data_IF_939714421424
#
_entry.id   IF_939714421424
#
_cell.length_a   1.000
_cell.length_b   1.000
_cell.length_c   1.000
_cell.angle_alpha   90.00
_cell.angle_beta   90.00
_cell.angle_gamma   90.00
#
_symmetry.space_group_name_H-M   'P 1'
#
loop_
_entity.id
_entity.type
_entity.pdbx_description
1 polymer ?
#
# COMPACT_ATOMS: atom_id res chain seq x y z
N UNK A 1 -6.25 -33.21 51.46
CA UNK A 1 -6.82 -32.00 51.05
C UNK A 1 -5.58 -31.52 50.43
N UNK A 2 -4.38 -31.12 50.65
CA UNK A 2 -3.19 -30.93 49.68
C UNK A 2 -3.20 -31.45 48.58
N UNK A 3 -2.92 -32.99 47.93
CA UNK A 3 -3.04 -33.73 47.40
C UNK A 3 -4.07 -33.31 45.97
N UNK A 4 -5.47 -32.81 46.54
CA UNK A 4 -6.25 -32.94 45.36
C UNK A 4 -6.38 -31.60 45.06
N UNK A 5 -5.66 -30.49 45.80
CA UNK A 5 -5.63 -29.09 44.80
C UNK A 5 -4.40 -29.19 44.34
N UNK A 6 -3.59 -29.70 44.72
CA UNK A 6 -2.30 -29.87 43.47
C UNK A 6 -2.80 -30.25 42.22
N UNK A 7 -3.62 -31.55 41.85
CA UNK A 7 -4.29 -32.28 40.90
C UNK A 7 -5.24 -31.32 40.14
N UNK A 8 -5.78 -30.21 40.74
CA UNK A 8 -6.92 -29.60 40.22
C UNK A 8 -6.72 -28.38 39.67
N UNK A 9 -5.13 -27.79 40.05
CA UNK A 9 -4.38 -26.87 39.33
C UNK A 9 -3.64 -27.38 38.65
N UNK A 10 -3.44 -28.37 38.77
CA UNK A 10 -2.73 -29.47 36.95
C UNK A 10 -3.57 -29.38 36.72
N UNK A 11 -4.67 -29.39 36.34
CA UNK A 11 -5.90 -30.12 35.65
C UNK A 11 -6.26 -28.49 34.48
N UNK A 12 -6.58 -27.23 35.88
CA UNK A 12 -6.67 -26.19 35.37
C UNK A 12 -5.98 -25.81 34.15
N UNK A 13 -4.30 -25.93 34.58
CA UNK A 13 -3.31 -25.48 33.77
C UNK A 13 -3.58 -26.30 33.05
N UNK A 14 -3.67 -27.46 32.13
CA UNK A 14 -3.95 -28.11 31.23
C UNK A 14 -5.14 -27.82 30.14
N UNK A 15 -6.08 -27.45 30.86
CA UNK A 15 -7.12 -26.42 29.94
C UNK A 15 -6.81 -25.18 29.86
N UNK A 16 -5.99 -24.52 30.05
CA UNK A 16 -5.64 -22.98 29.75
C UNK A 16 -4.43 -23.47 28.67
N UNK A 17 -3.69 -24.15 28.55
CA UNK A 17 -2.95 -24.50 27.09
C UNK A 17 -3.75 -25.14 26.08
N UNK A 18 -4.37 -25.84 26.53
CA UNK A 18 -5.41 -26.22 24.96
C UNK A 18 -6.22 -25.30 24.52
N UNK A 19 -6.56 -24.46 24.97
CA UNK A 19 -7.51 -22.87 24.43
C UNK A 19 -7.10 -21.89 23.40
N UNK A 20 -6.05 -22.04 22.83
CA UNK A 20 -5.01 -21.22 22.09
C UNK A 20 -4.56 -22.50 20.26
N UNK A 21 -5.97 -23.19 20.21
CA UNK A 21 -5.80 -23.51 18.78
C UNK A 21 -6.80 -22.34 18.03
N UNK A 22 -6.65 -21.35 17.27
CA UNK A 22 -7.71 -21.01 16.38
C UNK A 22 -7.47 -21.50 15.15
N UNK A 23 -8.14 -22.57 14.46
CA UNK A 23 -7.93 -23.32 13.62
C UNK A 23 -7.90 -22.30 11.94
N UNK A 24 -6.49 -22.01 11.70
CA UNK A 24 -6.02 -21.39 10.49
C UNK A 24 -6.23 -22.31 9.09
N UNK A 25 -7.24 -23.10 9.17
CA UNK A 25 -7.83 -23.61 8.14
C UNK A 25 -9.52 -23.43 8.20
N UNK A 26 -9.23 -22.15 7.80
CA UNK A 26 -11.05 -21.74 7.81
C UNK A 26 -10.90 -21.51 5.93
N UNK A 27 -12.03 -21.81 5.50
CA UNK A 27 -12.41 -22.04 4.16
C UNK A 27 -12.48 -20.71 3.62
N UNK A 28 -11.89 -20.35 2.54
CA UNK A 28 -12.21 -18.36 1.89
C UNK A 28 -13.54 -18.64 1.33
N UNK A 29 -14.68 -17.92 1.69
CA UNK A 29 -15.66 -17.70 0.90
C UNK A 29 -15.31 -16.88 -0.45
N UNK A 30 -14.88 -17.56 -1.86
CA UNK A 30 -15.38 -17.36 -2.90
C UNK A 30 -14.66 -15.92 -3.24
N UNK A 31 -14.08 -15.13 -2.31
CA UNK A 31 -13.80 -13.56 -2.30
C UNK A 31 -11.91 -13.60 -2.25
N UNK A 32 -11.31 -14.65 -3.37
CA UNK A 32 -10.09 -14.44 -3.48
C UNK A 32 -9.87 -13.01 -4.58
N UNK A 33 -9.08 -12.78 -4.01
CA UNK A 33 -8.46 -11.44 -5.54
C UNK A 33 -8.50 -12.09 -6.79
N UNK A 34 -7.99 -13.21 -7.15
CA UNK A 34 -8.26 -13.89 -8.29
C UNK A 34 -9.59 -14.66 -7.85
N UNK A 35 -10.39 -14.35 -9.73
CA UNK A 35 -11.53 -14.81 -10.06
C UNK A 35 -10.99 -16.08 -10.94
N UNK A 36 -11.43 -17.61 -10.23
CA UNK A 36 -11.92 -18.60 -10.63
C UNK A 36 -13.23 -19.02 -11.30
N UNK A 37 -12.87 -18.76 -12.83
CA UNK A 37 -14.48 -19.15 -13.43
C UNK A 37 -14.65 -20.42 -12.95
N UNK A 38 -16.23 -20.63 -12.70
CA UNK A 38 -16.67 -22.03 -12.55
C UNK A 38 -16.45 -22.63 -13.69
N UNK A 39 -15.79 -22.63 -15.05
CA UNK A 39 -15.23 -23.22 -16.45
C UNK A 39 -14.54 -22.88 -16.38
N UNK A 40 -13.27 -23.04 -16.90
CA UNK A 40 -11.56 -22.77 -17.01
C UNK A 40 -11.72 -21.77 -17.81
N UNK A 41 -12.62 -20.70 -17.88
CA UNK A 41 -12.42 -19.09 -18.30
C UNK A 41 -12.44 -18.25 -16.92
N UNK A 42 -10.91 -17.50 -17.21
CA UNK A 42 -10.77 -16.33 -16.67
C UNK A 42 -12.23 -15.55 -16.86
N UNK A 43 -12.19 -14.96 -15.58
CA UNK A 43 -13.25 -13.68 -15.76
C UNK A 43 -12.48 -12.42 -15.47
N UNK A 44 -13.09 -11.22 -16.30
CA UNK A 44 -12.15 -10.48 -16.54
C UNK A 44 -13.79 -9.60 -15.81
N UNK A 45 -13.45 -8.35 -14.46
CA UNK A 45 -14.14 -7.37 -13.97
C UNK A 45 -13.55 -6.42 -14.79
N UNK A 46 -14.36 -5.28 -14.93
CA UNK A 46 -13.48 -4.11 -15.05
C UNK A 46 -13.76 -3.39 -13.63
N UNK A 47 -12.68 -2.74 -13.08
CA UNK A 47 -12.99 -2.26 -11.29
C UNK A 47 -13.20 -0.84 -11.69
N UNK A 48 -14.17 -1.20 -10.62
CA UNK A 48 -15.01 0.58 -10.57
C UNK A 48 -14.04 1.28 -9.26
N UNK A 49 -13.40 2.38 -9.94
CA UNK A 49 -12.34 3.15 -8.80
C UNK A 49 -12.95 4.42 -8.51
N UNK A 50 -12.34 4.69 -6.64
CA UNK A 50 -12.27 5.49 -6.66
C UNK A 50 -11.08 6.28 -6.82
N UNK A 51 -11.00 7.97 -7.07
CA UNK A 51 -9.85 8.38 -7.03
C UNK A 51 -10.17 9.92 -6.73
N UNK A 52 -8.45 10.07 -6.27
CA UNK A 52 -8.81 11.76 -5.91
C UNK A 52 -7.40 12.07 -6.73
N UNK A 53 -7.71 13.45 -7.22
CA UNK A 53 -6.55 14.40 -8.24
C UNK A 53 -5.66 15.74 -7.18
N UNK A 54 -4.59 15.81 -7.02
CA UNK A 54 -4.06 16.80 -6.36
C UNK A 54 -3.25 17.43 -7.37
N UNK A 55 -3.69 18.96 -7.28
CA UNK A 55 -2.61 20.14 -7.96
C UNK A 55 -1.57 20.44 -7.14
N UNK A 56 -0.36 20.31 -8.14
CA UNK A 56 1.16 21.20 -7.65
C UNK A 56 1.17 22.17 -9.01
N UNK A 57 2.62 22.65 -8.50
CA UNK A 57 3.09 23.58 -8.98
C UNK A 57 5.01 23.88 -8.46
N UNK A 58 6.05 23.27 -10.03
CA UNK A 58 7.35 23.44 -9.57
C UNK A 58 7.77 24.37 -9.72
N UNK A 59 8.65 25.07 -9.43
CA UNK A 59 9.53 26.39 -10.17
C UNK A 59 10.25 25.67 -10.67
N UNK A 60 11.12 26.29 -11.79
CA UNK A 60 11.96 25.97 -12.81
C UNK A 60 12.79 27.65 -12.84
N UNK A 61 13.35 28.35 -12.76
CA UNK A 61 13.94 29.51 -13.16
C UNK A 61 13.22 30.68 -13.47
N UNK A 62 12.32 30.63 -12.05
CA UNK A 62 10.86 31.57 -12.42
C UNK A 62 9.98 30.78 -13.12
N UNK A 63 9.97 29.98 -13.86
CA UNK A 63 9.01 29.79 -14.61
C UNK A 63 8.27 28.46 -13.80
N UNK A 64 6.70 28.71 -13.92
CA UNK A 64 5.82 27.91 -13.24
C UNK A 64 5.45 26.70 -14.10
N UNK A 65 5.37 25.65 -13.44
CA UNK A 65 5.03 24.56 -14.29
C UNK A 65 4.20 23.50 -13.20
N UNK A 66 2.85 23.18 -14.44
CA UNK A 66 1.39 22.83 -13.78
C UNK A 66 1.53 21.66 -13.53
N UNK A 67 1.57 20.61 -12.47
CA UNK A 67 1.28 19.57 -12.15
C UNK A 67 0.51 18.92 -11.78
N UNK A 68 -0.33 17.47 -12.19
CA UNK A 68 -1.60 16.85 -11.33
C UNK A 68 -0.99 15.49 -10.81
N UNK A 69 -1.39 15.31 -9.98
CA UNK A 69 -1.08 14.07 -9.62
C UNK A 69 -2.42 13.16 -9.21
N UNK A 70 -2.27 11.93 -9.95
CA UNK A 70 -3.95 11.16 -9.12
C UNK A 70 -3.59 10.08 -8.60
N UNK A 71 -4.56 9.12 -7.92
CA UNK A 71 -4.72 8.21 -7.07
C UNK A 71 -5.69 7.64 -7.43
N UNK A 72 -5.46 6.35 -7.97
CA UNK A 72 -7.00 5.72 -7.89
C UNK A 72 -6.71 4.36 -7.43
N UNK A 73 -8.35 4.11 -6.29
CA UNK A 73 -8.07 2.21 -5.92
C UNK A 73 -9.36 2.06 -6.24
N UNK A 74 -9.62 0.64 -6.24
CA UNK A 74 -11.36 0.04 -5.86
C UNK A 74 -12.27 0.65 -5.30
N UNK A 75 -13.20 1.38 -5.34
CA UNK A 75 -14.22 1.97 -4.54
C UNK A 75 -15.03 1.41 -3.48
N UNK A 76 -14.66 -0.21 -3.50
CA UNK A 76 -14.79 -1.01 -2.40
C UNK A 76 -13.80 -0.86 -1.21
N UNK A 77 -12.74 -0.28 -1.44
CA UNK A 77 -11.71 -0.22 -0.99
C UNK A 77 -11.40 1.49 0.31
N UNK A 78 -12.31 2.40 -0.75
CA UNK A 78 -12.04 4.15 -0.51
C UNK A 78 -12.47 4.53 1.10
N UNK A 79 -13.35 3.89 1.55
CA UNK A 79 -13.49 4.20 2.93
C UNK A 79 -13.28 2.63 3.83
N UNK A 80 -12.48 1.84 3.35
CA UNK A 80 -12.58 0.37 3.67
C UNK A 80 -11.40 -0.39 3.02
N UNK A 81 -9.97 0.18 3.68
CA UNK A 81 -8.83 -0.18 3.01
C UNK A 81 -8.41 -1.38 3.92
N UNK A 82 -8.17 -2.23 3.63
CA UNK A 82 -7.75 -3.73 4.04
C UNK A 82 -6.74 -4.28 3.74
N UNK A 83 -5.75 -4.81 4.58
CA UNK A 83 -4.41 -4.79 4.30
C UNK A 83 -4.13 -6.26 4.45
N UNK A 84 -4.88 -7.10 4.88
CA UNK A 84 -4.86 -8.52 4.73
C UNK A 84 -5.28 -9.27 3.33
N UNK A 85 -5.63 -8.42 2.23
CA UNK A 85 -5.43 -8.76 0.97
C UNK A 85 -4.42 -8.00 -0.06
N UNK A 86 -4.27 -8.49 -1.23
CA UNK A 86 -3.62 -7.18 -2.19
C UNK A 86 -5.01 -6.79 -2.86
N UNK A 87 -4.22 -5.39 -2.97
CA UNK A 87 -5.44 -4.16 -3.89
C UNK A 87 -4.32 -3.33 -4.98
N UNK A 88 -5.14 -2.74 -5.62
CA UNK A 88 -3.88 -2.16 -6.63
C UNK A 88 -4.56 -0.49 -6.56
N UNK A 89 -3.52 0.18 -6.56
CA UNK A 89 -3.53 1.90 -6.81
C UNK A 89 -2.88 2.31 -7.88
N UNK A 90 -3.93 2.70 -8.38
CA UNK A 90 -3.33 3.55 -9.78
C UNK A 90 -2.56 4.70 -9.44
N UNK A 91 -1.05 5.26 -9.58
CA UNK A 91 -0.50 6.15 -9.72
C UNK A 91 0.15 7.11 -11.15
N UNK A 92 -0.95 8.33 -11.26
CA UNK A 92 -0.74 8.80 -12.12
C UNK A 92 -0.30 10.88 -11.96
N UNK A 93 0.55 10.66 -13.20
CA UNK A 93 1.35 12.21 -13.22
C UNK A 93 1.29 12.66 -14.32
N UNK A 94 0.44 14.29 -14.53
CA UNK A 94 0.49 14.52 -15.39
C UNK A 94 0.99 15.93 -15.34
N UNK A 95 1.25 16.91 -16.83
CA UNK A 95 1.32 18.06 -16.36
C UNK A 95 0.33 19.30 -17.55
N UNK A 96 -0.30 20.37 -17.09
CA UNK A 96 -1.11 20.68 -17.94
C UNK A 96 -0.65 21.42 -19.20
N UNK A 97 0.57 21.85 -18.45
CA UNK A 97 1.45 23.05 -19.85
C UNK A 97 3.20 22.72 -19.61
N UNK A 98 3.99 22.82 -20.97
CA UNK A 98 5.40 22.74 -20.41
C UNK A 98 5.83 23.68 -21.33
N UNK A 99 6.78 24.65 -21.22
CA UNK A 99 7.47 25.59 -22.01
C UNK A 99 8.17 24.96 -23.24
N UNK A 100 8.49 25.13 -24.25
CA UNK A 100 8.60 24.40 -25.74
C UNK A 100 10.45 24.44 -25.38
N UNK A 101 10.67 24.85 -24.69
CA UNK A 101 12.46 24.65 -24.38
C UNK A 101 12.70 23.77 -23.11
N UNK A 102 11.78 23.56 -22.33
CA UNK A 102 11.94 22.52 -21.22
C UNK A 102 11.25 21.16 -21.80
N UNK A 103 12.08 20.00 -21.33
CA UNK A 103 11.60 18.73 -21.45
C UNK A 103 11.46 18.43 -19.95
N UNK A 104 10.42 17.47 -19.52
CA UNK A 104 9.92 16.89 -18.26
C UNK A 104 9.88 15.29 -17.78
N UNK A 105 11.01 14.55 -17.46
CA UNK A 105 10.71 12.92 -17.62
C UNK A 105 10.48 12.72 -16.10
N UNK A 106 9.85 11.79 -15.91
CA UNK A 106 9.17 10.69 -14.58
C UNK A 106 10.99 10.39 -14.63
N UNK A 107 11.94 10.67 -13.87
CA UNK A 107 12.69 9.57 -13.17
C UNK A 107 12.85 8.38 -12.47
N UNK A 108 11.89 8.74 -11.36
CA UNK A 108 11.89 7.70 -10.50
C UNK A 108 10.30 8.00 -9.45
N UNK A 109 9.45 7.14 -9.39
CA UNK A 109 7.96 7.39 -8.46
C UNK A 109 8.80 5.82 -7.37
N UNK A 110 8.47 6.23 -6.18
CA UNK A 110 8.77 5.64 -4.97
C UNK A 110 7.05 5.53 -4.06
N UNK A 111 6.76 4.39 -4.21
CA UNK A 111 5.65 4.59 -3.46
C UNK A 111 5.23 3.53 -2.34
N UNK A 112 4.66 4.42 -1.31
CA UNK A 112 4.35 2.68 -0.18
C UNK A 112 3.10 3.35 0.54
N UNK A 113 2.47 1.71 1.31
CA UNK A 113 1.39 1.93 2.09
C UNK A 113 1.89 1.48 3.40
N UNK A 114 1.53 2.06 4.32
CA UNK A 114 1.93 1.81 5.59
C UNK A 114 0.85 2.23 6.73
N UNK A 115 0.74 1.53 8.00
CA UNK A 115 -0.02 1.56 8.62
C UNK A 115 -0.05 2.52 9.57
N UNK A 116 -1.58 3.42 10.03
CA UNK A 116 -1.93 4.29 10.64
C UNK A 116 -2.16 3.87 12.05
N UNK A 117 -1.70 4.11 13.17
CA UNK A 117 -1.71 3.51 14.23
C UNK A 117 -1.84 4.21 16.03
N UNK A 118 -2.89 4.03 16.87
CA UNK A 118 -2.92 4.61 17.94
C UNK A 118 -1.38 4.37 18.44
N UNK A 119 -1.30 3.17 18.53
CA UNK A 119 -0.03 2.11 19.31
C UNK A 119 1.18 2.16 18.35
N UNK A 120 2.38 2.65 19.35
CA UNK A 120 4.07 2.23 18.62
C UNK A 120 4.29 1.33 17.54
N UNK A 121 4.16 0.39 17.91
CA UNK A 121 4.28 -0.78 17.81
C UNK A 121 3.89 -1.45 16.25
N UNK A 122 2.92 -0.69 15.86
CA UNK A 122 1.93 -1.04 14.61
C UNK A 122 1.86 0.15 13.68
N UNK A 123 2.15 1.70 14.39
CA UNK A 123 2.15 2.96 13.45
C UNK A 123 3.35 3.02 12.80
N UNK A 124 3.26 3.26 11.25
CA UNK A 124 4.13 3.14 10.56
C UNK A 124 4.80 1.43 9.75
N UNK A 125 4.44 0.98 10.48
CA UNK A 125 5.05 -0.66 9.55
C UNK A 125 4.15 -0.59 8.02
N UNK A 126 5.11 -0.92 7.16
CA UNK A 126 5.02 -0.36 5.98
C UNK A 126 4.13 -1.84 5.60
N UNK A 127 3.28 -1.88 4.94
CA UNK A 127 3.04 -3.21 4.41
C UNK A 127 3.47 -3.43 3.09
N UNK A 128 3.48 -2.17 2.19
CA UNK A 128 4.05 -2.56 1.12
C UNK A 128 4.83 -0.88 0.00
N UNK A 129 5.67 -1.57 -0.76
CA UNK A 129 5.86 -0.62 -1.63
C UNK A 129 6.54 -0.96 -2.84
N UNK A 130 6.76 0.06 -3.64
CA UNK A 130 6.98 0.44 -5.15
C UNK A 130 7.98 0.96 -5.23
N UNK A 131 8.75 0.56 -5.81
CA UNK A 131 10.08 1.56 -6.25
C UNK A 131 10.64 1.50 -7.59
N UNK A 132 10.18 2.21 -8.45
CA UNK A 132 10.16 2.17 -10.48
C UNK A 132 11.77 3.15 -10.57
N UNK A 133 12.76 2.83 -10.81
CA UNK A 133 13.47 4.07 -11.34
C UNK A 133 14.03 3.56 -13.11
N UNK A 134 13.91 4.78 -13.72
CA UNK A 134 14.20 4.75 -14.91
C UNK A 134 15.49 5.56 -15.23
N UNK A 135 16.60 5.59 -14.67
CA UNK A 135 17.40 6.17 -14.75
C UNK A 135 18.85 6.19 -15.22
N UNK A 136 18.87 4.43 -15.68
CA UNK A 136 19.48 3.68 -17.05
C UNK A 136 18.63 4.22 -18.30
N UNK A 137 17.73 4.82 -18.63
CA UNK A 137 16.49 5.27 -19.72
C UNK A 137 17.48 6.15 -21.09
N UNK A 138 17.61 5.48 -21.77
CA UNK A 138 18.31 6.77 -22.85
C UNK A 138 18.32 8.39 -22.24
N UNK A 139 16.94 8.62 -22.09
CA UNK A 139 16.41 9.84 -21.46
C UNK A 139 16.54 10.37 -19.90
N UNK A 140 16.93 9.36 -18.76
CA UNK A 140 17.15 9.34 -17.77
C UNK A 140 15.81 9.38 -17.39
N UNK A 141 14.60 9.06 -17.72
CA UNK A 141 13.47 9.06 -17.40
C UNK A 141 12.16 8.86 -18.59
N UNK A 142 10.75 8.72 -18.24
CA UNK A 142 9.75 8.85 -18.80
C UNK A 142 9.19 9.72 -19.63
N UNK A 143 9.01 10.52 -20.31
CA UNK A 143 8.79 11.55 -21.20
C UNK A 143 7.19 11.88 -20.56
N UNK A 144 7.08 12.99 -20.30
CA UNK A 144 5.81 13.74 -19.96
C UNK A 144 5.19 14.89 -20.67
N UNK A 145 3.94 15.30 -21.13
CA UNK A 145 3.40 16.61 -21.74
C UNK A 145 1.73 16.57 -21.95
N UNK A 146 1.76 17.23 -22.25
CA UNK A 146 0.00 18.15 -22.00
C UNK A 146 -0.72 17.10 -22.56
N UNK A 147 -0.64 15.86 -23.80
CA UNK A 147 -1.04 15.21 -24.31
C UNK A 147 -0.73 13.47 -23.82
N UNK A 148 0.61 13.23 -22.92
CA UNK A 148 1.08 12.32 -22.73
C UNK A 148 1.54 12.13 -21.03
N UNK A 149 0.24 11.64 -20.10
CA UNK A 149 0.54 11.56 -18.78
C UNK A 149 1.38 10.65 -18.59
N UNK A 150 1.94 10.06 -17.14
CA UNK A 150 2.87 8.86 -17.14
C UNK A 150 1.66 8.13 -16.01
N UNK A 151 1.50 7.24 -16.35
CA UNK A 151 0.87 6.33 -15.17
C UNK A 151 1.33 4.31 -15.11
N UNK A 152 1.61 4.38 -13.77
CA UNK A 152 1.93 3.07 -12.91
C UNK A 152 0.85 2.40 -12.34
N UNK A 153 0.24 1.00 -12.15
CA UNK A 153 0.01 0.58 -11.06
C UNK A 153 0.62 0.21 -9.94
N UNK A 154 0.39 0.18 -8.78
CA UNK A 154 1.46 0.15 -7.74
C UNK A 154 0.58 -1.20 -7.15
N UNK A 155 0.73 -2.29 -7.60
CA UNK A 155 0.36 -3.57 -6.55
C UNK A 155 0.64 -4.00 -5.41
N UNK A 156 -0.23 -3.66 -3.85
CA UNK A 156 0.21 -3.33 -2.87
C UNK A 156 -0.11 -4.57 -2.41
N UNK A 157 0.97 -5.29 -2.14
CA UNK A 157 0.78 -7.01 -1.13
C UNK A 157 -0.09 -7.15 0.10
N UNK A 158 -0.73 -7.98 0.16
CA UNK A 158 -1.02 -8.17 1.54
C UNK A 158 -0.38 -8.13 2.54
N UNK A 159 -0.46 -7.94 4.12
CA UNK A 159 0.88 -7.64 5.29
C UNK A 159 0.89 -8.98 5.29
N UNK A 160 -0.06 -10.32 4.88
CA UNK A 160 0.70 -11.58 4.97
C UNK A 160 1.81 -12.27 3.75
N UNK A 161 1.54 -11.42 2.92
CA UNK A 161 2.69 -11.81 1.95
C UNK A 161 3.99 -10.76 1.81
N UNK A 162 3.96 -10.04 2.44
CA UNK A 162 4.99 -9.58 2.81
C UNK A 162 5.35 -9.86 3.97
N UNK A 163 7.14 -10.42 4.37
CA UNK A 163 7.90 -11.00 5.34
C UNK A 163 8.42 -10.02 6.27
N UNK A 164 8.98 -8.85 5.86
CA UNK A 164 9.04 -7.96 6.86
C UNK A 164 7.59 -7.19 7.75
N UNK A 165 6.79 -7.26 7.04
CA UNK A 165 4.95 -6.61 7.97
C UNK A 165 5.03 -7.94 8.98
N UNK A 166 5.30 -9.26 8.46
CA UNK A 166 4.50 -10.27 9.20
C UNK A 166 5.24 -10.18 10.49
N UNK A 167 6.76 -9.79 9.83
CA UNK A 167 8.27 -9.88 11.38
C UNK A 167 7.66 -8.92 12.06
N UNK A 168 7.59 -7.82 11.49
CA UNK A 168 7.52 -6.53 12.58
C UNK A 168 6.11 -7.08 13.38
N UNK A 169 5.16 -7.67 12.41
CA UNK A 169 3.93 -7.79 13.69
C UNK A 169 3.72 -8.94 14.31
N UNK A 170 4.40 -9.90 14.03
CA UNK A 170 4.32 -11.22 14.88
C UNK A 170 5.67 -11.12 15.70
N UNK A 171 6.50 -10.36 15.67
CA UNK A 171 8.24 -10.54 16.18
C UNK A 171 9.30 -11.22 15.74
N UNK A 172 10.16 -10.91 15.55
CA UNK A 172 11.35 -11.38 15.12
C UNK A 172 11.74 -13.13 15.65
N UNK A 173 11.47 -13.95 15.19
CA UNK A 173 11.88 -15.55 15.67
C UNK A 173 10.69 -16.21 16.41
N UNK A 174 9.64 -15.80 16.31
CA UNK A 174 8.39 -16.47 16.28
C UNK A 174 8.53 -18.13 15.66
N UNK A 175 8.42 -19.23 16.88
CA UNK A 175 7.99 -20.24 16.13
C UNK A 175 6.97 -20.49 15.49
N UNK A 176 5.95 -19.36 16.27
CA UNK A 176 4.33 -19.59 16.06
C UNK A 176 4.05 -18.24 14.97
N UNK A 177 4.08 -18.12 13.84
CA UNK A 177 3.71 -17.31 13.06
C UNK A 177 1.90 -17.60 12.78
N UNK A 178 0.80 -16.83 13.52
CA UNK A 178 -0.14 -16.50 12.85
C UNK A 178 -0.21 -15.55 11.59
N UNK A 179 -1.25 -15.83 10.53
CA UNK A 179 -1.66 -14.82 9.88
C UNK A 179 -2.70 -14.13 10.65
N UNK A 180 -1.88 -12.82 10.42
CA UNK A 180 -2.72 -11.65 10.52
C UNK A 180 -3.73 -11.20 10.04
N UNK A 181 -4.89 -11.08 10.87
CA UNK A 181 -6.57 -10.71 10.26
C UNK A 181 -6.58 -9.36 10.25
N UNK A 182 -7.33 -8.62 9.84
CA UNK A 182 -8.28 -7.06 9.96
C UNK A 182 -8.73 -7.08 11.35
N UNK A 183 -9.29 -8.30 12.21
CA UNK A 183 -9.66 -8.11 13.96
C UNK A 183 -8.02 -7.79 14.10
N UNK A 184 -7.40 -8.26 14.26
CA UNK A 184 -6.02 -8.33 14.44
C UNK A 184 -5.53 -6.70 14.54
N UNK A 185 -5.25 -6.26 13.57
CA UNK A 185 -4.61 -4.88 13.09
C UNK A 185 -5.37 -4.01 13.91
N UNK A 186 -6.54 -3.92 14.06
CA UNK A 186 -7.12 -3.58 14.35
C UNK A 186 -7.78 -3.21 16.11
N UNK A 187 -7.25 -4.58 16.95
CA UNK A 187 -7.19 -5.13 17.97
C UNK A 187 -5.83 -3.84 18.19
N UNK A 188 -4.45 -4.06 17.34
CA UNK A 188 -4.00 -3.78 17.72
C UNK A 188 -3.84 -2.02 17.50
N UNK A 189 -5.11 -1.05 17.06
CA UNK A 189 -5.02 0.52 17.81
C UNK A 189 -4.96 0.87 16.00
N UNK A 190 -4.87 0.14 14.75
CA UNK A 190 -4.96 0.43 13.18
C UNK A 190 -5.92 1.38 12.92
N UNK A 191 -5.82 2.35 12.57
CA UNK A 191 -7.05 3.32 12.60
C UNK A 191 -7.05 3.15 10.56
N UNK A 192 -6.29 3.08 10.14
CA UNK A 192 -6.60 3.02 8.14
C UNK A 192 -4.97 3.08 7.76
N UNK A 193 -4.60 3.29 6.72
CA UNK A 193 -3.28 2.94 6.11
C UNK A 193 -3.05 4.88 5.77
N UNK A 194 -1.92 4.95 5.07
CA UNK A 194 -1.19 6.00 4.54
C UNK A 194 -0.63 5.75 2.83
N UNK A 195 -0.70 6.34 1.74
CA UNK A 195 -0.08 6.10 0.97
C UNK A 195 0.66 7.20 0.98
N UNK A 196 2.07 7.02 0.86
CA UNK A 196 2.96 8.27 0.40
C UNK A 196 3.73 7.83 -0.70
N UNK A 197 3.67 8.91 -1.63
CA UNK A 197 4.10 8.73 -3.26
C UNK A 197 4.97 9.96 -3.49
N UNK A 198 6.47 9.30 -3.94
CA UNK A 198 7.17 10.70 -4.38
C UNK A 198 7.37 10.19 -5.47
N UNK A 199 7.74 11.51 -6.40
CA UNK A 199 7.83 11.11 -7.51
C UNK A 199 9.17 12.15 -7.87
N UNK A 200 10.22 11.56 -8.63
CA UNK A 200 11.32 12.69 -9.04
C UNK A 200 10.93 12.74 -10.52
N UNK A 201 11.35 13.80 -11.10
CA UNK A 201 11.20 14.21 -12.01
C UNK A 201 12.69 14.94 -12.46
N UNK A 202 12.91 14.59 -13.50
CA UNK A 202 14.01 15.88 -14.52
C UNK A 202 13.50 16.59 -15.49
N UNK A 203 13.67 18.09 -15.15
CA UNK A 203 13.51 19.25 -16.17
C UNK A 203 14.96 19.52 -16.87
N UNK A 204 14.48 18.67 -17.82
CA UNK A 204 15.92 19.05 -19.36
C UNK A 204 15.56 20.66 -19.91
N UNK A 205 16.53 21.36 -19.75
CA UNK A 205 16.87 22.80 -20.27
C UNK A 205 18.30 22.42 -21.12
N UNK A 206 17.90 22.09 -22.98
CA UNK A 206 18.90 21.97 -23.04
C UNK A 206 19.72 20.82 -23.11
N UNK A 207 21.37 20.94 -22.96
CA UNK A 207 21.74 19.67 -22.47
C UNK A 207 22.08 20.04 -20.50
N UNK A 208 21.71 20.68 -19.72
CA UNK A 208 21.21 20.43 -18.59
C UNK A 208 20.20 20.08 -18.08
N UNK A 209 20.34 19.55 -16.88
CA UNK A 209 19.45 18.42 -16.22
C UNK A 209 19.19 19.01 -14.97
N UNK A 210 17.91 19.11 -13.98
CA UNK A 210 17.45 19.15 -12.98
C UNK A 210 16.90 18.16 -12.51
N UNK A 211 16.98 18.04 -11.04
CA UNK A 211 16.08 17.04 -10.13
C UNK A 211 14.74 18.41 -9.68
N UNK A 212 13.65 17.60 -10.31
CA UNK A 212 12.32 18.08 -9.02
C UNK A 212 11.81 16.95 -8.10
N UNK A 213 11.47 17.27 -7.27
CA UNK A 213 10.42 16.28 -6.69
C UNK A 213 8.80 16.96 -5.99
N UNK A 214 7.95 15.71 -5.95
CA UNK A 214 6.38 15.84 -5.52
C UNK A 214 6.26 14.89 -5.05
N UNK A 215 5.64 15.18 -3.70
CA UNK A 215 5.70 14.22 -2.36
C UNK A 215 3.72 14.19 -1.89
N UNK A 216 3.13 13.51 -2.23
CA UNK A 216 1.98 13.24 -1.71
C UNK A 216 1.62 12.18 -1.03
N UNK A 217 0.92 12.35 0.63
CA UNK A 217 0.33 11.77 1.32
C UNK A 217 -0.97 11.95 1.79
N UNK A 218 -1.73 10.56 1.01
CA UNK A 218 -2.80 10.11 0.75
C UNK A 218 -3.69 9.26 2.44
N UNK A 219 -4.35 9.85 2.83
CA UNK A 219 -5.12 9.00 4.10
C UNK A 219 -5.78 7.76 3.18
N UNK A 220 -5.92 6.32 4.15
CA UNK A 220 -6.43 5.14 3.69
C UNK A 220 -7.18 4.58 4.64
N UNK A 221 -8.41 4.97 5.10
CA UNK A 221 -9.41 4.85 6.56
C UNK A 221 -10.34 3.23 6.19
N UNK A 222 -9.46 2.86 7.28
CA UNK A 222 -10.79 1.75 7.81
C UNK A 222 -12.14 1.94 7.81
N UNK A 223 -12.99 1.32 7.38
CA UNK A 223 -14.52 1.21 7.86
C UNK A 223 -14.65 1.97 9.26
N UNK A 224 -15.35 2.80 9.47
CA UNK A 224 -16.05 3.26 10.85
C UNK A 224 -16.79 1.85 11.43
N UNK A 225 -15.92 1.65 12.75
CA UNK A 225 -17.55 0.51 13.54
C UNK A 225 -18.45 1.14 13.46
N UNK A 226 -19.25 0.49 12.87
CA UNK A 226 -20.19 0.30 13.55
C UNK A 226 -20.81 -0.05 14.75
#
# INVERSE_FOLDING_TARGET
>A
MKKFMAIFAALVMAIILAACDEDSNVTLNSETDAQIGKKAAVEAKTPITKRITIAHVIDFDGVKIPLTTTYAIDKSLANNWRFTYQSMVDLKLGVASLPDNLQLVVNNVYANVSLVSTKMSTNGVRQDSLNQNYSTLPQGGVSINAASDYEIPFQVEGINQNETSMTVINGYGSANTSRVTESDLRGRGVQGGKLNVVWTLLVKAGDRHFVKTVTDRIGLPYAAKE
#
